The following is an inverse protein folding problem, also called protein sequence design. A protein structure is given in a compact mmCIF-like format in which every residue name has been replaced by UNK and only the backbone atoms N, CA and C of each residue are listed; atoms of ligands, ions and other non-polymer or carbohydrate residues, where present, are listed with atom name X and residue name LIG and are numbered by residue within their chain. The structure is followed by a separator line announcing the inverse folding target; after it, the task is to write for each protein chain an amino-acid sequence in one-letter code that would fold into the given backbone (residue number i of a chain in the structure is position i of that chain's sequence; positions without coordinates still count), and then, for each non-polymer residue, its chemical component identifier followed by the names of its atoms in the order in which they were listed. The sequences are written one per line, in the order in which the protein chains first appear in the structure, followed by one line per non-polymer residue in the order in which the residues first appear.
data_IF_120124227240
#
_entry.id   IF_120124227240
#
_cell.length_a   1.000
_cell.length_b   1.000
_cell.length_c   1.000
_cell.angle_alpha   90.00
_cell.angle_beta   90.00
_cell.angle_gamma   90.00
#
_symmetry.space_group_name_H-M   'P 1'
#
loop_
_entity.id
_entity.type
_entity.pdbx_description
1 polymer ?
#
# COMPACT_ATOMS: atom_id res chain seq x y z
N UNK A 1 39.31 -27.65 -42.00
CA UNK A 1 38.86 -26.13 -41.57
C UNK A 1 40.23 -25.23 -40.84
N UNK A 2 40.74 -24.40 -41.48
CA UNK A 2 41.54 -23.62 -41.16
C UNK A 2 41.67 -23.20 -39.26
N UNK A 3 42.43 -23.10 -38.63
CA UNK A 3 42.49 -23.25 -36.85
C UNK A 3 42.09 -21.47 -37.13
N UNK A 4 41.99 -20.75 -38.10
CA UNK A 4 41.45 -18.94 -37.84
C UNK A 4 40.23 -19.02 -38.10
N UNK A 5 39.58 -20.17 -38.58
CA UNK A 5 38.17 -19.89 -38.66
C UNK A 5 37.33 -20.44 -37.95
N UNK A 6 38.12 -21.89 -36.94
CA UNK A 6 37.67 -22.15 -35.89
C UNK A 6 37.67 -21.05 -34.56
N UNK A 7 39.13 -20.43 -34.42
CA UNK A 7 38.83 -18.94 -33.40
C UNK A 7 38.14 -18.34 -33.57
N UNK A 8 37.74 -17.98 -35.28
CA UNK A 8 36.46 -16.68 -35.20
C UNK A 8 35.39 -17.78 -34.86
N UNK A 9 35.13 -18.65 -35.39
CA UNK A 9 33.66 -18.80 -34.51
C UNK A 9 33.19 -19.44 -33.50
N UNK A 10 34.60 -19.61 -32.22
CA UNK A 10 34.27 -19.47 -30.95
C UNK A 10 34.36 -18.27 -30.50
N UNK A 11 34.95 -17.32 -30.84
CA UNK A 11 34.83 -16.14 -30.92
C UNK A 11 33.19 -15.60 -30.78
N UNK A 12 33.02 -15.96 -32.13
CA UNK A 12 31.88 -15.31 -32.26
C UNK A 12 30.66 -16.06 -31.44
N UNK A 13 30.58 -16.90 -31.33
CA UNK A 13 29.70 -17.96 -30.31
C UNK A 13 30.05 -17.33 -28.87
N UNK A 14 30.82 -16.73 -28.53
CA UNK A 14 30.92 -16.19 -27.20
C UNK A 14 30.28 -14.99 -27.38
N UNK A 15 30.60 -13.98 -28.15
CA UNK A 15 30.19 -12.52 -28.62
C UNK A 15 28.89 -12.46 -28.44
N UNK A 16 28.50 -13.67 -29.16
CA UNK A 16 26.40 -14.07 -29.25
C UNK A 16 26.00 -14.53 -27.88
N UNK A 17 26.38 -15.07 -27.48
CA UNK A 17 26.29 -15.56 -25.60
C UNK A 17 26.38 -14.33 -24.33
N UNK A 18 27.29 -13.11 -25.14
CA UNK A 18 27.00 -12.38 -23.98
C UNK A 18 26.00 -11.78 -23.10
N UNK A 19 25.05 -11.48 -23.84
CA UNK A 19 23.37 -11.29 -23.91
C UNK A 19 22.94 -12.28 -24.47
N UNK A 20 21.62 -12.49 -22.91
CA UNK A 20 20.60 -13.65 -23.70
C UNK A 20 19.56 -13.54 -22.62
N UNK A 21 18.09 -13.87 -23.13
CA UNK A 21 16.84 -14.07 -22.52
C UNK A 21 16.64 -15.67 -22.57
N UNK A 22 16.10 -15.49 -20.51
CA UNK A 22 15.76 -17.08 -20.74
C UNK A 22 14.07 -17.15 -19.91
N UNK A 23 13.58 -17.87 -19.05
CA UNK A 23 12.47 -18.02 -18.20
C UNK A 23 12.80 -18.57 -17.03
N UNK A 24 12.15 -18.10 -16.32
CA UNK A 24 12.67 -18.40 -14.66
C UNK A 24 11.63 -19.67 -14.39
N UNK A 25 12.28 -20.86 -13.97
CA UNK A 25 11.88 -22.17 -13.62
C UNK A 25 12.03 -22.41 -11.86
N UNK A 26 12.73 -21.55 -11.39
CA UNK A 26 12.71 -21.07 -9.95
C UNK A 26 13.87 -20.11 -9.59
N UNK A 27 13.19 -19.68 -7.87
CA UNK A 27 13.51 -18.39 -8.43
C UNK A 27 13.60 -18.08 -6.53
N UNK A 28 15.03 -17.99 -5.92
CA UNK A 28 14.82 -17.21 -4.66
C UNK A 28 15.26 -15.50 -4.70
N UNK A 29 15.29 -15.13 -3.72
CA UNK A 29 15.11 -13.55 -3.48
C UNK A 29 16.94 -13.11 -4.11
N UNK A 30 17.82 -13.70 -3.91
CA UNK A 30 19.29 -13.33 -4.73
C UNK A 30 19.54 -14.27 -5.73
N UNK A 31 18.65 -15.02 -6.35
CA UNK A 31 19.28 -16.34 -7.40
C UNK A 31 18.64 -16.86 -7.93
N UNK A 32 18.30 -17.18 -9.31
CA UNK A 32 17.54 -17.64 -10.56
C UNK A 32 17.81 -19.30 -10.80
N UNK A 33 17.28 -19.89 -11.20
CA UNK A 33 17.11 -20.79 -12.05
C UNK A 33 16.61 -20.54 -13.33
N UNK A 34 17.11 -20.66 -14.49
CA UNK A 34 16.62 -19.97 -15.81
C UNK A 34 16.19 -21.04 -16.55
N UNK A 35 15.61 -21.12 -17.52
CA UNK A 35 15.80 -21.92 -18.68
C UNK A 35 16.43 -20.72 -20.06
N UNK A 36 17.63 -20.92 -20.64
CA UNK A 36 18.24 -20.06 -21.80
C UNK A 36 17.01 -20.36 -22.81
N UNK A 37 17.53 -19.66 -23.84
CA UNK A 37 16.53 -19.56 -25.09
C UNK A 37 17.56 -20.85 -25.56
N UNK A 38 18.25 -21.03 -25.83
CA UNK A 38 18.82 -22.21 -26.33
C UNK A 38 18.39 -23.99 -25.24
N UNK A 39 17.70 -23.88 -24.35
CA UNK A 39 16.90 -24.73 -23.79
C UNK A 39 17.75 -25.39 -22.42
N UNK A 40 18.79 -24.65 -22.16
CA UNK A 40 19.43 -25.36 -20.99
C UNK A 40 19.43 -24.18 -20.12
N UNK A 41 19.67 -25.51 -18.58
CA UNK A 41 19.12 -24.80 -17.40
C UNK A 41 20.23 -24.02 -16.73
N UNK A 42 20.08 -23.28 -15.87
CA UNK A 42 21.08 -22.84 -15.34
C UNK A 42 21.04 -22.67 -14.17
N UNK A 43 20.97 -23.06 -13.05
CA UNK A 43 20.78 -22.55 -11.31
C UNK A 43 21.98 -21.67 -10.75
N UNK A 44 22.98 -21.16 -11.46
CA UNK A 44 23.80 -20.56 -11.02
C UNK A 44 23.99 -18.99 -11.15
N UNK A 45 22.17 -18.40 -11.73
CA UNK A 45 22.61 -16.93 -12.09
C UNK A 45 22.24 -16.10 -10.75
N UNK A 46 22.89 -15.44 -10.74
CA UNK A 46 22.49 -14.17 -9.49
C UNK A 46 21.91 -13.06 -10.12
N UNK A 47 20.68 -12.65 -9.29
CA UNK A 47 19.59 -12.09 -9.50
C UNK A 47 20.36 -10.32 -8.66
N UNK A 48 20.66 -9.46 -10.28
CA UNK A 48 21.42 -8.35 -9.55
C UNK A 48 19.34 -7.24 -8.73
N UNK A 49 19.81 -6.55 -7.91
CA UNK A 49 18.46 -5.99 -6.88
C UNK A 49 19.23 -4.57 -6.67
N UNK A 50 18.50 -3.29 -6.55
CA UNK A 50 18.89 -1.93 -6.35
C UNK A 50 18.77 -1.83 -4.71
N UNK A 51 19.57 -1.53 -3.87
CA UNK A 51 19.04 -1.11 -2.59
C UNK A 51 17.70 -0.78 -2.31
N UNK A 52 17.21 -1.61 -1.41
CA UNK A 52 15.72 -1.25 -0.62
C UNK A 52 14.84 -1.80 -1.85
N UNK A 53 15.03 -2.00 -2.95
CA UNK A 53 14.28 -3.03 -3.79
C UNK A 53 14.17 -4.51 -4.13
N UNK A 54 13.70 -5.44 -3.70
CA UNK A 54 13.57 -6.76 -3.88
C UNK A 54 12.27 -7.23 -4.04
N UNK A 55 12.28 -8.27 -5.16
CA UNK A 55 11.29 -9.02 -5.57
C UNK A 55 11.56 -10.65 -5.86
N UNK A 56 10.90 -11.20 -5.72
CA UNK A 56 10.48 -12.81 -6.06
C UNK A 56 9.80 -13.23 -7.50
N UNK A 57 10.76 -13.59 -8.46
CA UNK A 57 9.68 -13.56 -9.37
C UNK A 57 8.85 -14.69 -9.67
N UNK A 58 7.19 -14.90 -9.84
CA UNK A 58 7.02 -16.07 -9.86
C UNK A 58 7.96 -16.91 -11.15
N UNK A 59 7.49 -18.13 -11.28
CA UNK A 59 8.49 -19.85 -12.70
C UNK A 59 7.32 -19.01 -13.72
N UNK A 60 8.13 -18.68 -14.96
CA UNK A 60 7.16 -18.37 -16.08
C UNK A 60 7.50 -16.84 -16.20
N UNK A 61 8.60 -16.36 -15.50
CA UNK A 61 9.04 -14.79 -15.93
C UNK A 61 9.98 -15.03 -16.69
N UNK A 62 9.74 -13.97 -17.84
CA UNK A 62 11.18 -13.59 -18.45
C UNK A 62 12.41 -12.95 -17.76
N UNK A 63 13.70 -13.52 -18.31
CA UNK A 63 14.89 -12.66 -17.84
C UNK A 63 15.65 -12.62 -18.81
N UNK A 64 16.27 -10.83 -18.08
CA UNK A 64 17.48 -10.23 -19.70
C UNK A 64 18.57 -10.33 -18.95
N UNK A 65 19.29 -11.59 -19.23
CA UNK A 65 20.57 -12.21 -18.76
C UNK A 65 21.99 -11.22 -19.19
N UNK A 66 23.05 -11.33 -18.73
CA UNK A 66 24.42 -10.86 -18.92
C UNK A 66 25.39 -12.07 -18.51
N UNK A 67 26.13 -12.56 -19.61
CA UNK A 67 26.64 -13.36 -19.25
C UNK A 67 28.76 -13.37 -19.55
N UNK A 68 29.14 -13.39 -18.64
CA UNK A 68 30.34 -12.81 -18.23
C UNK A 68 31.13 -13.67 -19.52
N UNK A 69 32.29 -12.85 -19.95
CA UNK A 69 32.86 -13.40 -21.26
C UNK A 69 32.09 -14.38 -22.20
N UNK A 70 30.90 -14.60 -22.28
CA UNK A 70 29.98 -15.02 -23.29
C UNK A 70 29.61 -16.60 -22.63
N UNK A 71 29.95 -17.05 -20.99
CA UNK A 71 30.06 -18.23 -21.10
C UNK A 71 28.67 -18.53 -20.09
N UNK A 72 27.88 -19.11 -20.83
CA UNK A 72 26.05 -18.93 -19.89
C UNK A 72 25.66 -19.52 -18.92
N UNK A 73 27.46 -20.51 -17.76
CA UNK A 73 27.12 -20.87 -16.59
C UNK A 73 27.40 -20.60 -15.79
N UNK A 74 27.94 -18.79 -16.07
CA UNK A 74 28.49 -17.58 -15.55
C UNK A 74 27.85 -16.19 -15.66
N UNK A 75 26.63 -15.72 -15.57
CA UNK A 75 25.80 -14.70 -15.56
C UNK A 75 24.75 -13.87 -14.35
N UNK A 76 24.35 -12.79 -14.48
CA UNK A 76 23.78 -12.09 -13.86
C UNK A 76 22.51 -11.49 -13.98
N UNK A 77 21.54 -11.72 -13.85
CA UNK A 77 20.46 -11.19 -14.78
C UNK A 77 19.83 -10.23 -13.75
N UNK A 78 20.15 -8.79 -15.13
CA UNK A 78 19.59 -7.45 -14.69
C UNK A 78 18.40 -7.28 -14.92
N UNK A 79 17.41 -7.81 -15.30
CA UNK A 79 15.81 -7.34 -15.46
C UNK A 79 15.42 -8.79 -15.47
N UNK A 80 14.22 -9.00 -14.51
CA UNK A 80 12.80 -9.64 -14.70
C UNK A 80 11.50 -9.30 -15.34
N UNK A 81 10.86 -10.01 -16.17
CA UNK A 81 9.61 -9.06 -16.29
C UNK A 81 8.70 -10.17 -16.54
N UNK A 82 7.50 -10.39 -16.19
CA UNK A 82 6.17 -10.84 -16.06
C UNK A 82 4.99 -10.04 -16.72
N UNK A 83 5.14 -9.98 -17.93
CA UNK A 83 3.69 -9.55 -18.35
C UNK A 83 2.65 -9.83 -18.03
N UNK A 84 2.57 -11.05 -17.13
CA UNK A 84 1.02 -11.45 -16.50
C UNK A 84 0.63 -10.01 -15.55
N UNK A 85 1.38 -9.37 -14.87
CA UNK A 85 1.24 -8.52 -14.07
C UNK A 85 1.25 -7.01 -14.90
N UNK A 86 1.87 -6.81 -15.85
CA UNK A 86 2.33 -5.62 -16.82
C UNK A 86 1.09 -4.99 -16.44
N UNK A 87 0.88 -3.75 -15.84
CA UNK A 87 -0.40 -2.70 -16.50
C UNK A 87 0.13 -1.45 -17.42
N UNK A 88 -0.53 -0.93 -18.27
CA UNK A 88 -0.35 0.24 -19.23
C UNK A 88 0.10 1.43 -18.27
N UNK A 89 0.81 2.11 -18.53
CA UNK A 89 0.84 3.25 -17.87
C UNK A 89 1.12 5.01 -18.26
N UNK A 90 0.38 5.88 -18.33
CA UNK A 90 0.65 6.87 -18.91
C UNK A 90 1.80 7.69 -18.79
N UNK A 91 2.35 8.35 -19.72
CA UNK A 91 3.49 9.05 -19.88
C UNK A 91 4.29 9.63 -18.32
N UNK A 92 5.25 9.52 -17.73
CA UNK A 92 5.75 9.90 -16.56
C UNK A 92 5.05 8.99 -14.90
N UNK A 93 4.21 8.12 -14.88
CA UNK A 93 3.77 7.41 -14.05
C UNK A 93 4.40 6.43 -13.59
N UNK A 94 4.33 5.74 -12.30
CA UNK A 94 5.54 4.89 -11.92
C UNK A 94 4.24 3.95 -10.86
N UNK A 95 4.38 2.65 -11.25
CA UNK A 95 3.81 1.76 -10.61
C UNK A 95 4.87 0.66 -9.72
N UNK A 96 4.02 -0.24 -8.64
CA UNK A 96 4.44 -1.10 -7.86
C UNK A 96 3.56 -1.94 -7.47
N UNK A 97 3.94 -3.09 -7.89
CA UNK A 97 2.95 -3.92 -7.72
C UNK A 97 2.84 -5.87 -7.85
N UNK A 98 2.37 -6.33 -7.24
CA UNK A 98 2.74 -7.65 -7.11
C UNK A 98 1.52 -8.70 -7.77
N UNK A 99 1.88 -10.20 -7.53
CA UNK A 99 0.99 -11.26 -8.54
C UNK A 99 -0.72 -11.11 -7.56
N UNK A 100 -0.49 -10.93 -6.85
CA UNK A 100 -1.97 -10.34 -6.32
C UNK A 100 -2.60 -9.25 -6.40
N UNK A 101 -2.33 -8.22 -7.10
CA UNK A 101 -3.11 -7.72 -7.38
C UNK A 101 -3.16 -6.44 -6.44
N UNK A 102 -2.12 -5.94 -5.45
CA UNK A 102 -1.74 -5.26 -4.29
C UNK A 102 -0.89 -4.13 -5.41
N UNK A 103 -1.26 -2.57 -5.01
CA UNK A 103 -0.70 -1.99 -6.00
C UNK A 103 -0.33 -0.66 -5.10
N UNK A 104 0.68 0.29 -5.44
CA UNK A 104 1.36 1.86 -5.19
C UNK A 104 1.01 2.24 -6.74
N UNK A 105 0.68 2.92 -7.06
CA UNK A 105 0.36 3.86 -8.28
C UNK A 105 0.66 4.94 -8.50
N UNK A 106 1.97 6.13 -8.50
CA UNK A 106 1.71 7.41 -8.50
C UNK A 106 1.09 7.83 -10.22
N UNK A 107 0.30 8.21 -10.20
CA UNK A 107 -0.54 9.31 -11.24
C UNK A 107 -0.41 10.52 -11.26
N UNK A 108 -0.50 11.17 -12.34
CA UNK A 108 -0.63 12.60 -12.37
C UNK A 108 -1.91 13.32 -11.53
N UNK A 109 -2.89 12.69 -11.40
CA UNK A 109 -4.04 12.86 -10.04
C UNK A 109 -3.60 12.49 -8.90
N UNK A 110 -2.16 11.80 -8.27
CA UNK A 110 -2.19 11.81 -7.06
C UNK A 110 -1.30 10.19 -6.78
N UNK A 111 -1.55 9.67 -5.95
CA UNK A 111 -1.15 8.58 -5.46
C UNK A 111 -2.11 7.55 -4.98
N UNK A 112 -2.13 6.29 -5.35
CA UNK A 112 -3.49 5.32 -5.42
C UNK A 112 -2.62 4.60 -4.97
N UNK A 113 -3.32 4.03 -3.75
CA UNK A 113 -2.86 2.46 -3.07
C UNK A 113 -3.78 1.73 -3.27
N UNK A 114 -3.43 0.11 -3.53
CA UNK A 114 -4.59 -0.31 -3.29
C UNK A 114 -4.33 -1.77 -3.34
N UNK A 115 -5.24 -2.56 -2.15
CA UNK A 115 -4.72 -3.15 -1.46
C UNK A 115 -5.89 -4.66 -1.17
N UNK A 116 -5.43 -5.60 -2.01
CA UNK A 116 -6.74 -6.72 -2.12
C UNK A 116 -7.07 -7.53 -1.15
N UNK A 117 -6.59 -7.32 -0.20
CA UNK A 117 -7.03 -7.86 0.95
C UNK A 117 -6.87 -7.09 2.35
N UNK A 118 -5.76 -6.77 2.64
CA UNK A 118 -5.26 -6.10 4.12
C UNK A 118 -4.18 -4.93 3.72
N UNK A 119 -5.48 -3.36 4.33
CA UNK A 119 -4.24 -2.45 4.55
C UNK A 119 -3.98 -2.00 5.89
N UNK A 120 -2.71 -1.89 6.41
CA UNK A 120 -2.09 -1.93 7.49
C UNK A 120 -0.99 -0.72 7.72
N UNK A 121 -1.47 0.29 8.31
CA UNK A 121 -0.59 1.45 8.89
C UNK A 121 -0.09 1.33 9.88
N UNK A 122 1.60 1.07 10.50
CA UNK A 122 1.57 1.21 11.80
C UNK A 122 3.01 1.95 11.65
N UNK A 123 2.96 2.73 12.84
CA UNK A 123 4.40 4.09 13.29
C UNK A 123 4.04 3.54 14.66
N UNK A 124 5.94 3.76 15.01
CA UNK A 124 6.47 3.33 16.62
C UNK A 124 5.58 4.71 17.55
N UNK A 125 5.80 5.57 16.46
CA UNK A 125 5.45 7.34 16.76
C UNK A 125 4.05 8.02 16.44
N UNK A 126 4.30 8.82 16.12
CA UNK A 126 3.09 9.84 15.55
C UNK A 126 2.54 9.68 14.15
N UNK A 127 1.88 9.26 14.16
CA UNK A 127 0.89 9.24 12.26
C UNK A 127 0.10 10.77 12.24
N UNK A 128 0.64 11.44 11.46
CA UNK A 128 -0.28 12.67 11.14
C UNK A 128 -0.70 12.77 9.65
N UNK A 129 -2.06 13.08 9.36
CA UNK A 129 -2.87 13.30 8.37
C UNK A 129 -3.09 14.86 8.31
N UNK A 130 -2.16 15.59 6.95
CA UNK A 130 -2.47 16.73 6.90
C UNK A 130 -3.37 17.26 5.57
N UNK A 131 -4.36 17.37 5.70
CA UNK A 131 -5.13 17.29 4.19
C UNK A 131 -6.42 18.47 4.62
N UNK A 132 -7.00 19.03 3.21
CA UNK A 132 -7.84 20.11 3.12
C UNK A 132 -9.28 19.02 3.22
N UNK A 133 -9.23 18.01 3.09
CA UNK A 133 -10.58 16.95 3.47
C UNK A 133 -9.79 15.71 3.93
N UNK A 134 -10.64 15.29 4.34
CA UNK A 134 -10.33 13.59 4.83
C UNK A 134 -12.15 12.90 5.05
N UNK A 135 -11.84 12.14 3.87
CA UNK A 135 -12.88 11.11 3.84
C UNK A 135 -12.59 9.57 4.21
N UNK A 136 -13.54 9.25 5.26
CA UNK A 136 -13.55 8.28 5.67
C UNK A 136 -14.71 6.85 5.58
N UNK A 137 -14.93 6.04 4.42
CA UNK A 137 -16.10 5.63 4.04
C UNK A 137 -15.50 4.02 4.45
N UNK A 138 -16.36 3.33 5.53
CA UNK A 138 -16.05 2.03 6.16
C UNK A 138 -17.78 1.52 6.87
N UNK A 139 -18.30 0.23 6.49
CA UNK A 139 -19.21 -0.38 7.60
C UNK A 139 -18.81 -0.02 8.97
N UNK A 140 -17.69 0.06 9.42
CA UNK A 140 -17.08 -0.26 10.93
C UNK A 140 -15.91 0.98 11.03
N UNK A 141 -15.88 2.41 12.02
CA UNK A 141 -14.84 2.66 12.05
C UNK A 141 -14.63 2.42 13.51
N UNK A 142 -13.47 2.52 14.04
CA UNK A 142 -13.41 2.29 15.62
C UNK A 142 -11.93 2.91 15.96
N UNK A 143 -12.24 3.88 17.14
CA UNK A 143 -10.87 4.90 17.28
C UNK A 143 -11.09 3.88 19.02
N UNK A 144 -9.74 3.35 19.64
CA UNK A 144 -9.94 2.77 20.79
C UNK A 144 -9.29 3.90 21.89
N UNK A 145 -8.70 4.85 21.59
CA UNK A 145 -7.96 6.11 22.58
C UNK A 145 -9.04 7.34 22.43
N UNK A 146 -9.04 8.42 22.85
CA UNK A 146 -9.22 9.51 22.92
C UNK A 146 -9.39 10.17 21.47
N UNK A 147 -10.78 10.92 21.21
CA UNK A 147 -10.63 11.55 20.04
C UNK A 147 -10.90 12.58 20.43
N UNK A 148 -9.95 13.71 19.78
CA UNK A 148 -10.49 15.30 19.65
C UNK A 148 -10.88 15.59 18.96
N UNK A 149 -12.34 16.78 18.89
CA UNK A 149 -13.00 16.83 17.34
C UNK A 149 -12.90 18.59 17.95
N UNK A 150 -12.02 19.27 17.00
CA UNK A 150 -11.80 20.89 17.47
C UNK A 150 -12.98 21.74 16.46
N UNK A 151 -13.85 20.81 15.24
CA UNK A 151 -15.12 21.63 14.98
C UNK A 151 -16.57 20.79 15.18
N UNK A 152 -17.05 21.19 14.73
CA UNK A 152 -18.52 20.58 14.59
C UNK A 152 -18.51 18.76 14.43
N UNK A 153 -19.04 18.09 15.67
CA UNK A 153 -19.46 16.83 15.50
C UNK A 153 -20.96 16.68 15.18
N UNK A 154 -21.53 16.10 13.31
CA UNK A 154 -22.75 15.82 13.20
C UNK A 154 -22.72 14.14 13.17
N UNK A 155 -23.78 13.72 14.16
CA UNK A 155 -24.27 12.35 13.86
C UNK A 155 -25.70 12.45 13.21
N UNK A 156 -25.77 11.62 12.07
CA UNK A 156 -26.86 11.51 11.07
C UNK A 156 -27.24 10.21 11.52
N UNK A 157 -27.43 9.79 12.26
CA UNK A 157 -27.81 8.30 13.53
C UNK A 157 -28.15 8.54 14.40
N UNK A 158 -27.90 7.52 15.11
CA UNK A 158 -28.14 7.70 16.91
C UNK A 158 -26.88 7.89 17.21
N UNK A 159 -26.52 8.39 18.17
CA UNK A 159 -25.41 8.30 19.36
C UNK A 159 -25.39 7.53 20.74
N UNK A 160 -25.13 6.12 20.43
CA UNK A 160 -25.12 6.04 22.04
C UNK A 160 -23.71 5.96 22.90
N UNK A 161 -24.03 6.64 24.00
CA UNK A 161 -22.88 6.80 25.19
C UNK A 161 -22.98 6.69 26.22
N UNK A 162 -22.20 5.36 26.29
CA UNK A 162 -22.52 4.51 27.70
C UNK A 162 -21.85 5.38 29.11
N UNK A 163 -21.15 5.98 28.90
CA UNK A 163 -20.38 7.18 29.99
C UNK A 163 -21.39 8.40 29.76
N UNK A 164 -20.81 9.75 30.85
CA UNK A 164 -21.30 10.38 30.23
C UNK A 164 -21.68 11.81 29.08
N UNK A 165 -22.02 12.36 29.10
CA UNK A 165 -21.83 13.15 28.05
C UNK A 165 -21.88 14.28 29.23
N UNK A 166 -20.97 15.12 29.40
CA UNK A 166 -20.47 16.32 29.94
C UNK A 166 -20.50 18.04 28.92
N UNK A 167 -20.14 18.66 29.78
CA UNK A 167 -20.31 20.07 28.68
C UNK A 167 -20.78 21.53 29.77
N UNK A 168 -20.49 22.83 29.49
CA UNK A 168 -20.48 23.70 30.91
C UNK A 168 -21.79 24.47 29.68
N UNK A 169 -22.27 23.41 28.15
CA UNK A 169 -23.62 23.77 27.88
C UNK A 169 -23.91 22.86 26.92
N UNK A 170 -25.64 22.65 26.62
CA UNK A 170 -25.91 21.95 25.65
C UNK A 170 -27.28 21.95 25.48
N UNK A 171 -27.74 20.93 24.32
CA UNK A 171 -29.27 21.07 24.20
C UNK A 171 -29.73 19.26 23.71
N UNK A 172 -30.22 19.09 24.86
CA UNK A 172 -30.63 17.84 24.81
C UNK A 172 -32.40 17.65 24.37
N UNK A 173 -32.53 17.04 23.42
CA UNK A 173 -34.19 16.97 23.30
C UNK A 173 -34.75 18.16 23.13
N UNK A 174 -34.16 19.70 22.62
CA UNK A 174 -34.91 21.07 22.81
C UNK A 174 -34.22 21.73 24.06
N UNK A 175 -34.10 21.10 25.33
CA UNK A 175 -33.85 21.58 26.57
C UNK A 175 -32.34 21.92 26.87
N UNK A 176 -32.15 23.57 26.68
CA UNK A 176 -31.04 23.54 27.14
C UNK A 176 -30.42 23.26 28.59
N UNK A 177 -29.14 22.73 28.72
CA UNK A 177 -29.25 22.50 30.15
C UNK A 177 -28.52 23.68 30.86
N UNK A 178 -28.72 25.21 30.46
CA UNK A 178 -28.34 26.54 30.79
C UNK A 178 -29.77 27.05 31.63
N UNK A 179 -30.88 26.84 30.86
CA UNK A 179 -31.29 27.87 30.52
C UNK A 179 -33.07 27.17 31.10
N UNK A 180 -33.00 25.79 31.04
CA UNK A 180 -34.36 25.46 31.14
C UNK A 180 -35.00 25.25 32.94
N UNK A 181 -36.37 25.29 32.79
CA UNK A 181 -37.10 25.57 33.72
C UNK A 181 -38.01 24.80 33.95
N UNK A 182 -38.97 24.27 35.13
CA UNK A 182 -39.72 23.68 35.78
C UNK A 182 -41.11 23.99 36.08
N UNK A 183 -41.97 23.92 35.43
CA UNK A 183 -43.50 24.09 36.22
C UNK A 183 -43.90 23.59 37.58
N UNK A 184 -44.01 23.79 38.60
CA UNK A 184 -44.57 23.60 39.62
C UNK A 184 -46.28 24.37 39.82
N UNK A 185 -47.05 23.38 40.88
CA UNK A 185 -48.34 24.05 41.40
C UNK A 185 -47.52 24.80 42.95
N UNK A 186 -47.95 25.54 43.29
CA UNK A 186 -47.71 25.69 44.88
C UNK A 186 -49.03 26.91 45.20
N UNK A 187 -50.07 26.19 46.14
CA UNK A 187 -51.14 26.97 46.76
C UNK A 187 -51.91 26.90 45.52
N UNK A 188 -52.20 26.46 44.81
CA UNK A 188 -53.02 26.33 43.65
C UNK A 188 -52.96 27.06 42.14
N UNK A 189 -51.67 27.71 42.61
CA UNK A 189 -51.30 28.77 41.35
C UNK A 189 -50.04 27.70 40.90
N UNK A 190 -49.99 27.67 39.50
CA UNK A 190 -48.59 27.47 38.89
C UNK A 190 -47.54 28.59 38.34
N UNK A 191 -46.35 28.13 38.74
CA UNK A 191 -45.12 28.85 38.75
C UNK A 191 -44.02 28.19 38.58
N UNK A 192 -43.34 28.95 38.08
CA UNK A 192 -41.62 28.56 37.71
C UNK A 192 -40.32 28.70 38.05
N UNK A 193 -39.95 27.17 38.60
CA UNK A 193 -38.71 26.91 38.84
C UNK A 193 -37.57 28.49 38.68
N UNK A 194 -36.79 28.55 39.58
CA UNK A 194 -35.39 29.10 39.75
C UNK A 194 -34.69 28.71 39.25
N UNK A 195 -33.05 28.94 39.06
CA UNK A 195 -32.10 28.47 37.69
C UNK A 195 -31.06 27.59 39.43
N UNK A 196 -30.95 26.39 39.04
CA UNK A 196 -30.42 25.79 40.62
C UNK A 196 -29.85 26.31 41.42
N UNK A 197 -29.96 25.60 42.52
CA UNK A 197 -29.33 26.29 43.73
C UNK A 197 -28.03 25.85 43.85
N UNK A 198 -27.24 27.25 44.18
CA UNK A 198 -26.02 27.08 43.97
C UNK A 198 -25.56 26.75 45.40
N UNK A 199 -24.74 25.08 45.41
CA UNK A 199 -24.02 25.14 46.59
C UNK A 199 -22.60 25.62 46.67
#
# INVERSE_FOLDING_TARGET
MSSALQQQQRLMARIKNVIGTGTVTGATTGRLQIKTATGRTNDKIKRVHNYGFMSRPLPGAKTYNLFIGGTTSRGITVNVEDERHQIELQPGEVAILDDKGNLVHFTQQGIKIHACAKLEVISAQETTVNATAVNVTAPKSTFSGDVEIGGNLKVTKNADVTGSVGGASGTFGGVKVEKHDHDYTDDGTTRITKGPNKG
#
